data_IF_528990950467
#
_entry.id   IF_528990950467
#
_cell.length_a   1.000
_cell.length_b   1.000
_cell.length_c   1.000
_cell.angle_alpha   90.00
_cell.angle_beta   90.00
_cell.angle_gamma   90.00
#
_symmetry.space_group_name_H-M   'P 1'
#
loop_
_entity.id
_entity.type
_entity.pdbx_description
1 polymer ?
#
# COMPACT_ATOMS: atom_id res chain seq x y z
N UNK A 1 -18.87 4.00 -6.50
CA UNK A 1 -19.33 5.11 -5.70
C UNK A 1 -17.76 6.28 -5.41
N UNK A 2 -16.99 6.05 -5.70
CA UNK A 2 -15.68 6.60 -5.80
C UNK A 2 -14.97 7.06 -7.88
N UNK A 3 -14.30 8.02 -7.22
CA UNK A 3 -13.63 8.25 -8.87
C UNK A 3 -12.51 7.54 -8.82
N UNK A 4 -12.84 6.40 -10.62
CA UNK A 4 -11.69 6.03 -10.66
C UNK A 4 -10.12 6.33 -10.63
N UNK A 5 -9.83 7.60 -10.51
CA UNK A 5 -8.81 8.43 -10.65
C UNK A 5 -8.35 8.59 -9.09
N UNK A 6 -8.99 7.90 -8.59
CA UNK A 6 -8.60 8.20 -6.62
C UNK A 6 -8.75 6.93 -6.35
N UNK A 7 -9.00 5.77 -7.49
CA UNK A 7 -9.41 4.22 -6.70
C UNK A 7 -8.08 3.87 -6.20
N UNK A 8 -6.59 4.33 -6.94
CA UNK A 8 -5.20 3.86 -6.19
C UNK A 8 -4.90 4.42 -4.86
N UNK A 9 -5.15 5.43 -4.59
CA UNK A 9 -4.91 5.59 -2.99
C UNK A 9 -6.01 5.70 -2.03
N UNK A 10 -7.21 5.24 -2.26
CA UNK A 10 -7.87 4.44 -1.43
C UNK A 10 -7.86 3.45 -1.27
N UNK A 11 -7.85 2.26 -2.75
CA UNK A 11 -7.08 1.15 -2.30
C UNK A 11 -5.89 1.11 -1.60
N UNK A 12 -4.66 1.94 -0.87
CA UNK A 12 -3.62 1.67 -0.62
C UNK A 12 -4.02 1.82 0.64
N UNK A 13 -5.11 2.88 0.84
CA UNK A 13 -5.39 3.45 1.97
C UNK A 13 -6.16 2.23 3.18
N UNK A 14 -7.21 1.38 2.51
CA UNK A 14 -7.38 0.78 3.17
C UNK A 14 -6.50 -0.83 3.52
N UNK A 15 -5.24 -0.90 2.63
CA UNK A 15 -4.06 -1.89 2.82
C UNK A 15 -3.67 -1.36 3.71
N UNK A 16 -3.53 -0.35 3.85
CA UNK A 16 -2.37 0.28 5.65
C UNK A 16 -3.60 0.07 6.88
N UNK A 17 -4.92 0.30 6.47
CA UNK A 17 -5.88 -0.08 7.43
C UNK A 17 -5.79 -1.45 7.94
N UNK A 18 -5.76 -2.13 7.05
CA UNK A 18 -5.90 -3.64 7.43
C UNK A 18 -4.38 -3.91 7.77
N UNK A 19 -3.62 -3.72 7.44
CA UNK A 19 -2.15 -4.23 7.85
C UNK A 19 -2.26 -3.12 9.13
N UNK A 20 -2.45 -2.54 9.74
CA UNK A 20 -2.82 -1.70 10.59
C UNK A 20 -3.44 -2.64 11.69
N UNK A 21 -4.53 -3.12 11.43
CA UNK A 21 -5.37 -4.14 12.06
C UNK A 21 -4.80 -5.49 12.34
N UNK A 22 -3.96 -5.79 11.56
CA UNK A 22 -3.50 -7.26 11.51
C UNK A 22 -2.11 -7.13 12.33
N UNK A 23 -1.16 -5.67 11.98
CA UNK A 23 -0.28 -5.50 13.14
C UNK A 23 -0.37 -5.86 14.77
N UNK A 24 -1.65 -4.57 15.09
CA UNK A 24 -2.11 -4.67 16.16
C UNK A 24 -2.65 -6.25 17.15
N UNK A 25 -3.25 -6.78 15.76
CA UNK A 25 -3.38 -8.65 16.91
C UNK A 25 -2.39 -9.23 16.77
N UNK A 26 -1.15 -8.57 16.25
CA UNK A 26 -0.09 -9.53 16.16
C UNK A 26 0.99 -8.94 17.05
N UNK A 27 0.60 -7.88 18.03
CA UNK A 27 1.60 -7.18 19.14
C UNK A 27 2.80 -6.16 17.97
N UNK A 28 2.70 -6.11 17.31
CA UNK A 28 3.38 -5.29 16.11
C UNK A 28 3.35 -3.56 16.53
N UNK A 29 4.77 -3.28 16.94
CA UNK A 29 4.37 -1.91 17.23
C UNK A 29 4.74 -0.89 15.89
N UNK A 30 5.03 -1.66 14.83
CA UNK A 30 5.24 -0.33 13.63
C UNK A 30 4.97 -1.46 12.18
N UNK A 31 4.37 -0.41 11.08
CA UNK A 31 4.13 -0.97 9.51
C UNK A 31 5.71 -0.70 9.09
N UNK A 32 5.85 -1.81 7.94
CA UNK A 32 7.14 -1.54 7.31
C UNK A 32 7.00 -1.42 5.93
N UNK A 33 6.72 -0.60 4.88
CA UNK A 33 6.30 -1.13 3.53
C UNK A 33 7.79 -0.28 2.35
N UNK A 34 7.49 -1.01 1.25
CA UNK A 34 8.58 -1.25 0.38
C UNK A 34 8.30 0.20 -0.51
N UNK A 35 7.90 1.44 0.04
CA UNK A 35 7.21 3.17 -1.05
C UNK A 35 8.92 3.25 -1.21
N UNK A 36 8.94 4.26 -2.61
CA UNK A 36 10.01 4.60 -2.97
C UNK A 36 9.24 6.15 -3.51
N UNK A 37 10.04 7.10 -3.32
CA UNK A 37 9.34 8.41 -4.37
C UNK A 37 9.47 8.35 -5.90
N UNK A 38 8.45 8.43 -6.38
CA UNK A 38 8.55 8.88 -7.91
C UNK A 38 8.42 7.35 -8.46
N UNK A 39 8.11 6.19 -8.36
CA UNK A 39 8.40 5.13 -8.71
C UNK A 39 7.32 4.55 -9.71
N UNK A 40 5.76 5.41 -8.67
CA UNK A 40 4.76 4.72 -9.66
C UNK A 40 3.99 6.30 -9.01
N UNK A 41 2.72 6.44 -9.88
CA UNK A 41 1.78 7.52 -9.67
C UNK A 41 1.12 7.88 -8.33
N UNK A 42 0.74 6.82 -7.63
CA UNK A 42 0.60 6.96 -6.05
C UNK A 42 1.86 7.19 -4.81
N UNK A 43 3.27 7.13 -5.60
CA UNK A 43 4.06 6.91 -4.48
C UNK A 43 4.89 8.36 -4.74
N UNK A 44 3.53 9.58 -4.93
CA UNK A 44 4.09 10.84 -4.68
C UNK A 44 3.95 11.04 -3.36
N UNK A 45 4.80 12.41 -2.97
CA UNK A 45 4.64 13.21 -1.33
C UNK A 45 3.14 12.95 -1.08
N UNK A 46 2.42 13.84 -1.97
CA UNK A 46 0.90 13.54 -1.67
C UNK A 46 0.27 12.21 -1.44
N UNK A 47 0.37 11.78 -2.36
CA UNK A 47 -0.11 10.27 -2.45
C UNK A 47 0.72 9.44 -1.00
N UNK A 48 1.49 9.69 -0.73
CA UNK A 48 2.25 9.44 1.24
C UNK A 48 1.52 9.57 2.12
N UNK A 49 1.32 11.17 1.96
CA UNK A 49 0.31 12.09 3.08
C UNK A 49 -0.94 11.46 2.79
N UNK A 50 -1.68 11.03 2.02
CA UNK A 50 -2.79 10.54 1.79
C UNK A 50 -2.98 9.08 2.88
N UNK A 51 -2.56 8.22 2.20
CA UNK A 51 -1.83 7.08 2.69
C UNK A 51 -1.74 7.03 4.11
N UNK A 52 -0.58 7.60 4.52
CA UNK A 52 -0.13 7.79 5.74
C UNK A 52 -1.40 8.20 6.44
N UNK A 53 -2.10 8.76 6.72
CA UNK A 53 -3.02 9.79 7.28
C UNK A 53 -4.17 8.51 7.86
N UNK A 54 -4.47 7.23 6.76
CA UNK A 54 -4.95 6.31 7.27
C UNK A 54 -5.12 5.93 8.53
N UNK A 55 -3.83 6.24 8.99
CA UNK A 55 -2.90 4.65 10.28
C UNK A 55 -2.76 6.11 11.49
N UNK A 56 -2.64 4.92 12.94
CA UNK A 56 -1.95 5.49 13.34
C UNK A 56 -0.11 5.12 13.77
N UNK A 57 -0.02 3.95 13.30
CA UNK A 57 1.26 2.87 13.76
C UNK A 57 2.08 3.87 13.07
N UNK A 58 3.41 4.48 13.51
CA UNK A 58 4.94 4.88 12.78
C UNK A 58 4.99 3.43 11.40
N UNK A 59 5.31 4.55 10.51
CA UNK A 59 5.71 3.56 8.75
C UNK A 59 6.73 3.73 8.88
N UNK A 60 7.73 2.74 8.52
CA UNK A 60 8.59 2.59 8.27
C UNK A 60 8.83 2.69 6.91
N UNK A 61 9.77 3.07 6.41
CA UNK A 61 9.77 3.26 4.22
C UNK A 61 11.62 3.09 4.34
N UNK A 62 12.08 2.13 4.07
CA UNK A 62 13.73 1.68 4.14
C UNK A 62 13.73 1.92 2.58
N UNK A 63 13.27 2.17 1.98
CA UNK A 63 13.89 2.40 0.23
C UNK A 63 13.41 3.83 -0.48
N UNK A 64 12.58 4.45 0.84
CA UNK A 64 11.71 5.95 0.19
C UNK A 64 12.75 6.60 -0.54
N UNK A 65 13.68 7.17 -0.31
CA UNK A 65 14.58 7.67 -1.21
C UNK A 65 15.80 6.76 -2.19
N UNK A 66 15.93 5.30 -2.34
CA UNK A 66 16.18 4.84 -3.24
C UNK A 66 15.67 4.68 -4.29
N UNK A 67 16.42 4.87 -5.46
CA UNK A 67 16.08 4.78 -7.10
C UNK A 67 15.81 3.20 -7.14
N UNK A 68 15.13 2.87 -8.47
CA UNK A 68 15.05 1.61 -8.84
C UNK A 68 16.14 0.54 -9.19
N UNK A 69 17.29 1.37 -9.25
CA UNK A 69 18.69 0.64 -9.79
C UNK A 69 19.03 0.25 -8.52
N UNK A 70 19.33 1.18 -7.11
CA UNK A 70 19.93 1.27 -5.84
C UNK A 70 18.89 -0.03 -5.24
N UNK A 71 17.41 -0.08 -5.66
CA UNK A 71 16.39 -1.20 -5.18
C UNK A 71 16.89 -2.42 -5.75
N UNK A 72 17.12 -2.63 -6.97
CA UNK A 72 17.44 -3.63 -7.82
C UNK A 72 19.11 -4.11 -7.42
N UNK A 73 19.55 -3.39 -7.14
CA UNK A 73 21.05 -3.87 -6.62
C UNK A 73 21.31 -4.71 -4.93
N UNK A 74 20.32 -3.61 -4.46
CA UNK A 74 20.15 -4.49 -2.94
C UNK A 74 18.96 -5.76 -2.86
N UNK A 75 18.31 -5.95 -3.72
CA UNK A 75 17.24 -6.65 -3.49
C UNK A 75 18.13 -8.56 -4.75
N UNK A 76 19.16 -8.27 -5.61
CA UNK A 76 20.79 -9.10 -5.63
C UNK A 76 21.28 -9.41 -4.82
N UNK A 77 21.67 -8.49 -3.97
CA UNK A 77 22.68 -8.63 -2.76
C UNK A 77 22.00 -9.84 -2.02
N UNK A 78 20.50 -9.58 -1.54
CA UNK A 78 19.97 -10.46 -0.77
C UNK A 78 19.49 -11.68 -0.75
N UNK A 79 19.23 -11.66 -2.39
CA UNK A 79 18.71 -13.06 -3.13
C UNK A 79 17.31 -13.42 -3.37
N UNK A 80 16.73 -12.03 -3.51
CA UNK A 80 14.96 -11.61 -3.66
C UNK A 80 15.07 -11.36 -4.80
N UNK A 81 16.06 -10.95 -5.77
CA UNK A 81 15.63 -9.87 -7.10
C UNK A 81 14.96 -11.14 -8.03
N UNK A 82 15.57 -12.66 -8.36
CA UNK A 82 15.12 -13.54 -8.97
C UNK A 82 13.59 -14.11 -8.75
N UNK A 83 13.13 -14.01 -7.44
CA UNK A 83 12.18 -14.51 -7.07
C UNK A 83 10.71 -13.15 -7.33
N UNK A 84 11.38 -11.88 -7.12
CA UNK A 84 10.94 -10.70 -7.48
C UNK A 84 9.82 -10.37 -8.98
N UNK A 85 10.78 -11.10 -9.82
CA UNK A 85 10.76 -10.67 -11.30
C UNK A 85 10.13 -11.66 -12.13
N UNK A 86 9.68 -12.66 -11.48
CA UNK A 86 8.48 -14.00 -11.53
C UNK A 86 7.13 -13.26 -12.40
N UNK A 87 6.70 -13.88 -13.75
CA UNK A 87 5.19 -13.43 -13.74
C UNK A 87 4.51 -13.54 -13.27
N UNK A 88 4.16 -12.67 -12.37
CA UNK A 88 2.73 -12.37 -11.57
C UNK A 88 1.40 -11.39 -11.59
N UNK A 89 0.39 -11.73 -11.47
CA UNK A 89 -0.43 -10.46 -11.82
C UNK A 89 -0.51 -9.85 -10.60
N UNK A 90 -0.24 -8.31 -10.74
CA UNK A 90 0.20 -7.06 -10.27
C UNK A 90 -1.38 -6.39 -9.43
N UNK A 91 -1.22 -5.63 -8.34
CA UNK A 91 -3.14 -5.62 -8.14
C UNK A 91 -2.98 -4.25 -8.84
N UNK A 92 -1.73 -3.45 -9.46
CA UNK A 92 -1.70 -2.07 -9.76
C UNK A 92 -1.82 -2.26 -11.15
N UNK A 93 -1.52 -3.71 -11.71
CA UNK A 93 -2.21 -3.42 -13.35
C UNK A 93 -3.94 -4.24 -13.33
N UNK A 94 -4.39 -4.81 -12.27
CA UNK A 94 -5.88 -4.95 -12.44
C UNK A 94 -6.57 -3.49 -11.95
N UNK A 95 -6.09 -2.86 -11.06
CA UNK A 95 -6.89 -1.19 -10.24
C UNK A 95 -6.61 0.14 -10.89
N UNK A 96 -5.17 -0.33 -11.73
CA UNK A 96 -5.02 1.09 -12.11
C UNK A 96 -5.65 1.93 -12.68
N UNK A 97 -6.06 3.16 -12.49
CA UNK A 97 -6.88 3.70 -13.32
C UNK A 97 -6.20 4.23 -14.40
N UNK A 98 -6.93 4.73 -15.77
CA UNK A 98 -6.40 5.21 -16.96
C UNK A 98 -5.48 6.54 -16.67
N UNK A 99 -6.04 7.05 -16.07
CA UNK A 99 -5.41 8.59 -14.92
C UNK A 99 -5.37 8.82 -13.84
N UNK A 100 -4.59 8.31 -12.93
CA UNK A 100 -4.32 8.25 -11.93
C UNK A 100 -3.84 9.50 -11.25
N UNK A 101 -4.52 9.99 -9.94
CA UNK A 101 -4.19 11.02 -9.53
C UNK A 101 -2.93 11.22 -8.47
N UNK A 102 -2.31 11.88 -9.07
CA UNK A 102 -0.98 11.72 -8.70
C UNK A 102 -0.56 13.17 -7.82
N UNK A 103 -1.48 14.28 -7.50
CA UNK A 103 -1.87 15.49 -6.74
C UNK A 103 -3.05 15.03 -5.76
N UNK A 104 -3.26 14.38 -5.35
CA UNK A 104 -4.25 13.85 -4.05
C UNK A 104 -4.34 14.74 -2.79
N UNK A 105 -5.43 15.71 -2.36
CA UNK A 105 -5.66 16.04 -1.38
C UNK A 105 -6.45 15.45 -0.66
N UNK A 106 -6.00 15.02 0.55
CA UNK A 106 -6.29 14.53 2.00
C UNK A 106 -8.06 14.61 1.86
N UNK A 107 -8.70 15.97 1.99
CA UNK A 107 -9.98 16.34 2.31
C UNK A 107 -10.68 15.76 1.04
N UNK A 108 -10.34 15.12 -0.29
CA UNK A 108 -10.56 15.09 -1.16
C UNK A 108 -11.13 13.65 -0.75
N UNK A 109 -10.39 12.70 -0.86
CA UNK A 109 -9.85 11.63 -0.77
C UNK A 109 -10.91 10.92 0.32
N UNK A 110 -10.90 11.89 1.72
CA UNK A 110 -11.50 11.20 2.87
C UNK A 110 -13.59 11.50 2.22
N UNK A 111 -13.91 12.29 1.51
CA UNK A 111 -15.00 12.77 1.29
C UNK A 111 -15.43 11.62 0.56
N UNK A 112 -14.75 11.34 -0.92
CA UNK A 112 -14.94 10.11 -0.94
C UNK A 112 -14.62 8.86 -0.73
N UNK A 113 -13.96 8.48 0.31
CA UNK A 113 -14.24 7.47 1.00
C UNK A 113 -15.05 7.14 1.99
N UNK A 114 -15.60 8.39 2.56
CA UNK A 114 -16.77 8.46 3.60
C UNK A 114 -18.12 7.94 2.80
N UNK A 115 -18.00 7.38 1.61
CA UNK A 115 -19.10 7.14 0.84
C UNK A 115 -19.33 5.52 0.39
N UNK A 116 -18.39 4.79 1.20
CA UNK A 116 -18.18 3.47 1.41
C UNK A 116 -18.16 3.10 3.14
N UNK A 117 -18.59 1.66 3.55
CA UNK A 117 -18.31 1.41 4.64
C UNK A 117 -17.53 1.01 4.91
N UNK A 118 -16.47 2.03 5.78
CA UNK A 118 -14.86 1.52 5.61
C UNK A 118 -14.94 0.09 6.53
N UNK A 119 -15.34 0.49 7.48
CA UNK A 119 -15.36 -0.27 8.89
C UNK A 119 -16.00 -2.20 8.35
N UNK A 120 -16.72 -2.08 7.82
CA UNK A 120 -17.78 -3.43 7.10
C UNK A 120 -16.19 -3.93 6.11
N UNK A 121 -15.78 -2.88 4.97
CA UNK A 121 -15.05 -3.57 4.64
C UNK A 121 -13.56 -4.06 4.67
N UNK A 122 -12.88 -2.90 5.89
CA UNK A 122 -11.88 -3.81 6.20
C UNK A 122 -12.08 -5.17 7.50
N UNK A 123 -13.30 -5.23 8.31
CA UNK A 123 -14.02 -6.69 8.80
C UNK A 123 -13.77 -7.46 7.78
N UNK A 124 -14.45 -7.32 6.81
CA UNK A 124 -14.29 -8.36 5.60
C UNK A 124 -13.25 -8.59 5.28
N UNK A 125 -12.43 -7.68 4.77
CA UNK A 125 -11.03 -8.72 4.83
C UNK A 125 -10.22 -9.18 5.46
N UNK A 126 -10.44 -8.66 6.76
CA UNK A 126 -9.52 -9.42 8.13
C UNK A 126 -10.11 -10.74 7.98
N UNK A 127 -11.59 -10.76 8.02
CA UNK A 127 -12.54 -12.36 8.17
C UNK A 127 -12.02 -13.42 7.12
N UNK A 128 -11.61 -12.74 6.53
CA UNK A 128 -11.34 -13.58 5.12
C UNK A 128 -9.69 -13.87 4.81
N UNK A 129 -8.54 -13.51 5.78
CA UNK A 129 -7.64 -13.70 6.26
C UNK A 129 -6.89 -15.51 5.94
N UNK A 130 -6.43 -15.61 5.25
CA UNK A 130 -5.98 -16.97 4.95
C UNK A 130 -4.55 -16.61 5.56
N UNK A 131 -3.60 -17.71 6.58
CA UNK A 131 -2.64 -17.90 7.16
C UNK A 131 -2.33 -19.23 6.53
N UNK A 132 -0.96 -19.12 6.32
CA UNK A 132 -0.03 -20.60 5.45
C UNK A 132 1.05 -20.43 6.27
N UNK A 133 1.38 -21.42 7.33
CA UNK A 133 3.03 -21.68 7.82
C UNK A 133 4.19 -21.89 6.91
N UNK A 134 4.87 -21.28 6.82
CA UNK A 134 5.77 -21.95 6.15
C UNK A 134 7.45 -22.17 6.82
N UNK A 135 7.83 -23.76 6.81
CA UNK A 135 8.82 -23.95 7.45
C UNK A 135 10.03 -23.98 6.61
N UNK A 136 10.91 -23.94 6.92
CA UNK A 136 12.09 -23.39 6.42
C UNK A 136 13.25 -24.73 6.91
#
# INVERSE_FOLDING_TARGET
NCKDEEMTIISRRFMMRIAERVAESRHCDALVTGESIGQVASQTIQGLTCTNASVKMPVFRPLIAMDKTEIIEVAQKIGTFETSILPEEDCCTVFSPKKPVTKPKLDRIEKSENKLDVEKLIQDAIDNIEVEDIEF
#
